data_IF_428198095993
#
_entry.id   IF_428198095993
#
_cell.length_a   1.000
_cell.length_b   1.000
_cell.length_c   1.000
_cell.angle_alpha   90.00
_cell.angle_beta   90.00
_cell.angle_gamma   90.00
#
_symmetry.space_group_name_H-M   'P 1'
#
loop_
_entity.id
_entity.type
_entity.pdbx_description
1 polymer ?
#
# COMPACT_ATOMS: atom_id res chain seq x y z
N UNK A 1 -10.57 -46.87 -25.01
CA UNK A 1 -10.02 -46.42 -23.49
C UNK A 1 -9.20 -45.13 -24.16
N UNK A 2 -8.06 -45.06 -24.64
CA UNK A 2 -6.86 -44.20 -24.34
C UNK A 2 -7.59 -42.76 -24.85
N UNK A 3 -8.41 -42.86 -26.17
CA UNK A 3 -9.00 -41.81 -26.37
C UNK A 3 -9.09 -40.89 -25.46
N UNK A 4 -10.43 -41.28 -24.24
CA UNK A 4 -11.23 -41.07 -23.44
C UNK A 4 -9.88 -40.22 -22.09
N UNK A 5 -9.01 -41.14 -22.21
CA UNK A 5 -7.56 -40.62 -20.50
C UNK A 5 -7.11 -39.08 -21.31
N UNK A 6 -6.69 -38.82 -23.17
CA UNK A 6 -6.27 -38.13 -23.42
C UNK A 6 -6.84 -36.84 -23.23
N UNK A 7 -8.23 -37.45 -23.99
CA UNK A 7 -8.91 -35.91 -23.27
C UNK A 7 -9.00 -35.51 -22.58
N UNK A 8 -9.57 -36.00 -21.27
CA UNK A 8 -9.83 -35.97 -20.01
C UNK A 8 -8.13 -35.36 -19.43
N UNK A 9 -6.65 -35.68 -19.74
CA UNK A 9 -5.53 -34.71 -19.82
C UNK A 9 -5.49 -33.70 -19.91
N UNK A 10 -5.55 -33.37 -21.28
CA UNK A 10 -6.17 -32.23 -22.29
C UNK A 10 -7.01 -30.90 -21.26
N UNK A 11 -8.40 -31.62 -20.68
CA UNK A 11 -9.27 -30.92 -20.20
C UNK A 11 -8.68 -30.18 -19.11
N UNK A 12 -7.97 -31.35 -18.00
CA UNK A 12 -7.21 -30.98 -16.67
C UNK A 12 -6.21 -29.74 -17.12
N UNK A 13 -5.19 -30.02 -18.02
CA UNK A 13 -4.29 -29.26 -18.29
C UNK A 13 -4.74 -27.90 -18.45
N UNK A 14 -5.81 -27.67 -19.71
CA UNK A 14 -6.61 -26.14 -19.77
C UNK A 14 -7.07 -25.76 -18.85
N UNK A 15 -7.48 -26.36 -17.63
CA UNK A 15 -8.12 -26.32 -16.33
C UNK A 15 -7.24 -25.45 -15.38
N UNK A 16 -6.06 -26.18 -15.12
CA UNK A 16 -5.34 -25.91 -14.61
C UNK A 16 -4.69 -24.32 -15.00
N UNK A 17 -4.10 -24.23 -16.30
CA UNK A 17 -3.59 -23.43 -17.02
C UNK A 17 -4.96 -21.87 -17.27
N UNK A 18 -6.14 -21.97 -16.75
CA UNK A 18 -6.90 -21.10 -16.41
C UNK A 18 -7.35 -20.45 -14.66
N UNK A 19 -7.10 -21.66 -13.91
CA UNK A 19 -6.79 -21.59 -12.58
C UNK A 19 -5.56 -20.89 -11.81
N UNK A 20 -4.96 -20.46 -12.56
CA UNK A 20 -3.60 -18.86 -12.43
C UNK A 20 -4.55 -17.83 -12.60
N UNK A 21 -4.87 -17.32 -11.71
CA UNK A 21 -5.55 -15.76 -11.53
C UNK A 21 -4.07 -15.06 -11.35
N UNK A 22 -3.02 -14.84 -12.20
CA UNK A 22 -2.16 -14.55 -12.82
C UNK A 22 -2.70 -13.19 -13.80
N UNK A 23 -3.41 -12.56 -13.58
CA UNK A 23 -3.53 -11.09 -14.34
C UNK A 23 -2.41 -10.63 -13.99
N UNK A 24 -1.85 -10.03 -14.53
CA UNK A 24 -0.52 -8.85 -14.64
C UNK A 24 -0.79 -8.04 -13.30
N UNK A 25 -2.27 -7.15 -13.68
CA UNK A 25 -3.14 -6.21 -12.74
C UNK A 25 -3.00 -7.10 -10.81
N UNK A 26 -3.07 -8.35 -10.87
CA UNK A 26 -3.53 -8.80 -9.42
C UNK A 26 -1.86 -8.60 -9.26
N UNK A 27 -0.67 -9.14 -9.54
CA UNK A 27 0.86 -8.98 -8.77
C UNK A 27 1.28 -7.62 -8.68
N UNK A 28 0.93 -6.67 -9.76
CA UNK A 28 1.14 -5.25 -9.47
C UNK A 28 0.26 -4.74 -8.12
N UNK A 29 -1.04 -5.38 -8.22
CA UNK A 29 -1.39 -4.56 -6.98
C UNK A 29 -0.99 -5.15 -5.83
N UNK A 30 -0.83 -6.40 -5.41
CA UNK A 30 -0.23 -7.06 -4.36
C UNK A 30 1.06 -6.31 -4.20
N UNK A 31 1.90 -5.80 -5.14
CA UNK A 31 3.32 -4.99 -5.01
C UNK A 31 2.87 -3.64 -4.75
N UNK A 32 1.79 -3.40 -5.13
CA UNK A 32 1.90 -1.75 -4.37
C UNK A 32 0.97 -1.60 -3.06
N UNK A 33 0.50 -2.69 -2.79
CA UNK A 33 -0.24 -2.75 -0.91
C UNK A 33 1.47 -3.17 -0.11
N UNK A 34 2.21 -3.19 -0.93
CA UNK A 34 3.78 -3.81 0.21
C UNK A 34 4.72 -2.05 0.10
N UNK A 35 4.23 -1.21 -0.87
CA UNK A 35 4.64 -0.55 -1.44
C UNK A 35 4.01 1.05 -0.42
N UNK A 36 2.49 0.65 -0.34
CA UNK A 36 1.48 1.23 0.60
C UNK A 36 1.92 1.26 2.14
N UNK A 37 2.64 -0.09 2.29
CA UNK A 37 2.63 -0.29 3.67
C UNK A 37 4.27 0.30 4.09
N UNK A 38 5.47 0.11 3.37
CA UNK A 38 6.23 0.57 3.27
C UNK A 38 6.49 2.20 3.29
N UNK A 39 5.65 3.13 2.72
CA UNK A 39 5.53 4.45 2.62
C UNK A 39 4.58 5.38 3.68
N UNK A 40 3.73 4.36 4.34
CA UNK A 40 3.05 4.51 5.30
C UNK A 40 3.61 4.40 6.68
N UNK A 41 4.38 3.16 6.84
CA UNK A 41 5.61 3.64 7.70
C UNK A 41 7.15 4.66 7.79
N UNK A 42 7.19 4.97 7.07
CA UNK A 42 8.09 5.93 6.46
C UNK A 42 7.19 7.26 7.14
N UNK A 43 5.77 7.23 6.88
CA UNK A 43 5.03 8.66 7.07
C UNK A 43 5.25 8.86 8.60
N UNK A 44 4.62 7.46 9.46
CA UNK A 44 4.78 7.12 10.34
C UNK A 44 6.22 7.78 11.65
N UNK A 45 7.21 6.83 10.93
CA UNK A 45 8.56 7.08 11.32
C UNK A 45 8.87 8.39 11.56
N UNK A 46 8.77 9.46 10.43
CA UNK A 46 8.92 10.82 10.30
C UNK A 46 7.98 11.12 11.02
N UNK A 47 6.73 10.89 11.58
CA UNK A 47 5.61 11.99 12.47
C UNK A 47 6.29 11.88 13.52
N UNK A 48 6.65 10.64 13.96
CA UNK A 48 6.96 10.24 15.42
C UNK A 48 8.00 10.87 15.32
N UNK A 49 9.03 11.44 14.73
CA UNK A 49 10.64 12.62 15.46
C UNK A 49 9.96 13.64 15.20
N UNK A 50 8.65 13.67 14.30
CA UNK A 50 8.29 15.06 13.90
C UNK A 50 7.67 15.75 15.33
N UNK A 51 7.03 14.93 15.94
CA UNK A 51 5.87 14.71 17.10
C UNK A 51 6.98 14.77 18.52
N UNK A 52 7.77 14.12 18.73
CA UNK A 52 8.87 14.48 19.69
C UNK A 52 9.83 15.53 19.71
N UNK A 53 10.17 16.04 18.37
CA UNK A 53 10.87 17.71 18.47
C UNK A 53 10.19 18.42 18.94
N UNK A 54 8.74 18.15 18.38
CA UNK A 54 7.68 19.71 18.48
C UNK A 54 7.18 19.56 19.90
N UNK A 55 7.39 18.33 20.80
CA UNK A 55 7.28 18.03 22.10
C UNK A 55 8.43 19.20 23.21
N UNK A 56 9.69 18.72 22.33
CA UNK A 56 10.41 19.55 22.83
C UNK A 56 10.62 20.86 22.33
N UNK A 57 10.64 22.04 21.57
CA UNK A 57 9.53 22.84 21.54
C UNK A 57 8.93 23.68 22.95
N UNK A 58 10.18 24.83 22.87
CA UNK A 58 9.71 25.84 24.56
C UNK A 58 8.91 27.27 23.41
N UNK A 59 8.36 27.91 24.34
CA UNK A 59 7.36 29.19 24.03
C UNK A 59 6.09 29.28 24.64
N UNK A 60 5.08 30.31 23.74
CA UNK A 60 3.98 30.21 24.44
C UNK A 60 2.86 28.53 23.74
N UNK A 61 1.54 28.51 24.25
CA UNK A 61 0.53 27.30 24.34
C UNK A 61 0.49 27.80 22.72
N UNK A 62 0.50 28.40 22.00
CA UNK A 62 0.10 28.75 20.46
C UNK A 62 1.34 28.39 19.77
N UNK A 63 2.73 28.18 20.34
CA UNK A 63 3.81 28.13 19.09
C UNK A 63 3.86 26.46 19.69
N UNK A 64 3.80 25.75 20.40
CA UNK A 64 3.82 24.50 21.30
C UNK A 64 2.38 23.97 20.27
N UNK A 65 1.13 24.21 20.09
CA UNK A 65 0.58 24.27 19.17
C UNK A 65 0.37 23.95 17.38
N UNK A 66 1.02 24.98 17.29
CA UNK A 66 1.71 25.06 15.82
C UNK A 66 2.79 24.11 15.21
N UNK A 67 3.29 23.86 16.57
CA UNK A 67 4.66 22.75 15.68
C UNK A 67 3.75 21.42 15.92
N UNK A 68 2.90 20.88 16.96
CA UNK A 68 2.52 19.58 16.63
C UNK A 68 1.56 19.34 15.49
N UNK A 69 1.05 20.55 14.96
CA UNK A 69 -0.12 20.81 14.08
C UNK A 69 0.55 20.66 12.45
N UNK A 70 1.70 21.47 13.10
CA UNK A 70 2.52 20.72 11.61
C UNK A 70 2.73 19.50 11.32
N UNK A 71 3.10 18.46 12.18
CA UNK A 71 3.49 17.09 12.28
C UNK A 71 2.34 16.40 12.02
N UNK A 72 1.31 16.88 12.25
CA UNK A 72 -0.51 16.34 12.05
C UNK A 72 -0.59 16.20 10.96
N UNK A 73 -0.35 17.69 10.02
CA UNK A 73 -0.25 18.21 8.67
C UNK A 73 0.31 17.01 7.96
N UNK A 74 1.72 16.77 8.10
CA UNK A 74 2.47 16.19 7.70
C UNK A 74 2.27 14.76 7.15
N UNK A 75 1.61 13.93 8.54
CA UNK A 75 1.10 12.81 8.67
C UNK A 75 -0.31 12.51 7.57
N UNK A 76 -0.69 13.25 7.51
CA UNK A 76 -2.20 13.43 7.06
C UNK A 76 -2.22 13.34 5.69
N UNK A 77 -1.19 14.38 5.01
CA UNK A 77 -0.82 14.34 3.68
C UNK A 77 0.04 13.37 2.92
N UNK A 78 1.19 13.06 4.07
CA UNK A 78 1.77 11.51 3.56
C UNK A 78 1.07 10.34 3.46
N UNK A 79 0.13 10.16 4.54
CA UNK A 79 -0.80 9.13 4.24
C UNK A 79 -1.77 8.59 3.07
N UNK A 80 -2.18 10.26 2.56
CA UNK A 80 -3.15 10.22 1.72
C UNK A 80 -2.36 10.11 -0.07
N UNK A 81 -0.64 10.82 0.11
CA UNK A 81 -0.07 10.29 -0.93
C UNK A 81 0.14 8.76 -1.29
N UNK A 82 0.08 7.97 0.54
CA UNK A 82 0.76 6.90 0.21
C UNK A 82 -0.72 5.84 -0.63
N UNK A 83 -1.70 6.49 -0.46
CA UNK A 83 -3.11 5.67 -0.86
C UNK A 83 -3.67 6.08 -1.97
N UNK A 84 -3.24 7.13 -2.64
CA UNK A 84 -3.04 7.56 -4.25
C UNK A 84 -2.33 6.63 -4.78
N UNK A 85 -1.20 6.69 -4.39
CA UNK A 85 -0.17 6.29 -5.24
C UNK A 85 -0.97 4.31 -5.58
N UNK A 86 -1.16 3.51 -4.21
CA UNK A 86 -1.85 2.23 -4.36
C UNK A 86 -3.18 2.27 -5.26
N UNK A 87 -3.69 3.11 -5.03
CA UNK A 87 -4.74 3.22 -6.27
C UNK A 87 -4.73 3.61 -7.42
N UNK A 88 -3.46 4.42 -7.72
CA UNK A 88 -3.11 4.69 -9.11
C UNK A 88 -2.53 2.81 -9.61
N UNK A 89 -1.69 2.54 -8.93
CA UNK A 89 -1.30 0.74 -9.20
C UNK A 89 -2.32 -0.35 -9.29
N UNK A 90 -3.00 -0.17 -8.74
CA UNK A 90 -4.45 -0.81 -8.31
C UNK A 90 -5.48 -1.31 -9.70
N UNK A 91 -5.27 0.33 -9.96
CA UNK A 91 -6.21 0.85 -11.01
C UNK A 91 -7.78 0.88 -10.37
N UNK A 92 -7.83 1.10 -9.03
CA UNK A 92 -9.06 1.82 -8.27
C UNK A 92 -9.11 3.12 -8.41
N UNK A 93 -9.95 3.68 -9.72
CA UNK A 93 -10.03 5.40 -9.18
C UNK A 93 -10.86 5.65 -8.17
#
# INVERSE_FOLDING_TARGET
MVILRLILCIFLFSFLSHCTKTSQSYEACERADLDYLVCSLVVYQSYAFCAETAANVTGSTEVKAAAKFRCDAERLVGTYLCDDIKKKKCGTK
#
